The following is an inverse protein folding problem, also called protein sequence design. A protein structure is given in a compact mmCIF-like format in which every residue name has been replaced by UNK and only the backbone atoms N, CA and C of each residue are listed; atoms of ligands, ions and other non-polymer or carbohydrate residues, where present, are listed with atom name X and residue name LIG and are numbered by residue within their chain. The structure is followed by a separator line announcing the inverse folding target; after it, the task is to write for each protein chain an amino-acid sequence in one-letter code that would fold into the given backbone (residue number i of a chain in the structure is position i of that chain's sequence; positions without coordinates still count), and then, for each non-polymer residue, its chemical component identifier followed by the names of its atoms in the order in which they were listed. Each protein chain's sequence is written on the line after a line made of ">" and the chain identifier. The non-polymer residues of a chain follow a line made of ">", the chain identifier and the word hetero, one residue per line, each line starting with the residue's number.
data_IF_598338519583
#
_entry.id   IF_598338519583
#
_cell.length_a   1.000
_cell.length_b   1.000
_cell.length_c   1.000
_cell.angle_alpha   90.00
_cell.angle_beta   90.00
_cell.angle_gamma   90.00
#
_symmetry.space_group_name_H-M   'P 1'
#
loop_
_entity.id
_entity.type
_entity.pdbx_description
1 polymer ?
#
# COMPACT_ATOMS: atom_id res chain seq x y z
N UNK A 1 -1.85 -2.60 23.85
CA UNK A 1 -2.15 -3.62 23.10
C UNK A 1 -3.65 -3.32 22.33
N UNK A 2 -4.22 -3.84 21.04
CA UNK A 2 -5.18 -3.15 20.42
C UNK A 2 -6.15 -4.73 20.42
N UNK A 3 -7.33 -4.85 20.92
CA UNK A 3 -8.33 -5.64 20.71
C UNK A 3 -9.38 -5.36 19.54
N UNK A 4 -9.38 -6.58 18.56
CA UNK A 4 -10.91 -6.41 17.70
C UNK A 4 -12.12 -7.38 17.99
N UNK A 5 -12.86 -7.18 17.45
CA UNK A 5 -13.96 -8.22 17.45
C UNK A 5 -13.97 -8.73 16.29
N UNK A 6 -13.27 -10.56 16.29
CA UNK A 6 -12.60 -10.79 15.23
C UNK A 6 -11.84 -11.83 14.87
N UNK A 7 -11.40 -12.65 14.28
CA UNK A 7 -10.41 -12.76 13.65
C UNK A 7 -9.94 -12.28 12.33
N UNK A 8 -8.83 -11.87 11.81
CA UNK A 8 -8.49 -11.60 10.31
C UNK A 8 -8.80 -12.68 9.67
N UNK A 9 -9.40 -12.46 7.96
CA UNK A 9 -9.10 -14.15 7.47
C UNK A 9 -7.45 -14.14 6.98
N UNK A 10 -6.60 -13.06 6.50
CA UNK A 10 -5.64 -12.53 5.71
C UNK A 10 -4.67 -11.53 6.95
N UNK A 11 -3.29 -11.39 6.49
CA UNK A 11 -2.81 -9.74 6.60
C UNK A 11 -2.27 -10.02 5.26
N UNK A 12 -2.39 -10.77 4.28
CA UNK A 12 -2.05 -10.04 3.11
C UNK A 12 -3.10 -9.05 2.19
N UNK A 13 -2.48 -8.02 1.90
CA UNK A 13 -2.89 -6.76 1.50
C UNK A 13 -4.38 -6.66 0.34
N UNK A 14 -4.07 -7.19 -0.54
CA UNK A 14 -5.32 -7.40 -1.92
C UNK A 14 -6.32 -8.23 -1.22
N UNK A 15 -5.92 -10.11 -1.25
CA UNK A 15 -6.86 -10.87 -0.91
C UNK A 15 -7.79 -11.04 0.14
N UNK A 16 -8.11 -9.65 0.42
CA UNK A 16 -9.33 -9.63 1.32
C UNK A 16 -9.85 -7.87 1.30
N UNK A 17 -11.61 -7.66 1.54
CA UNK A 17 -12.03 -6.17 2.10
C UNK A 17 -12.64 -6.17 3.11
N UNK A 18 -12.08 -7.00 4.25
CA UNK A 18 -12.57 -7.02 5.41
C UNK A 18 -11.91 -6.22 6.38
N UNK A 19 -13.12 -5.65 7.15
CA UNK A 19 -12.98 -4.48 8.04
C UNK A 19 -11.60 -4.74 9.10
N UNK A 20 -11.65 -6.32 9.71
CA UNK A 20 -10.45 -6.28 10.90
C UNK A 20 -9.35 -6.58 9.89
N UNK A 21 -9.31 -7.47 8.84
CA UNK A 21 -7.89 -7.09 7.73
C UNK A 21 -7.41 -5.84 7.43
N UNK A 22 -8.17 -4.65 6.79
CA UNK A 22 -7.81 -3.35 6.76
C UNK A 22 -7.39 -2.80 7.71
N UNK A 23 -7.66 -2.77 9.26
CA UNK A 23 -7.15 -1.98 10.57
C UNK A 23 -5.55 -3.13 10.62
N UNK A 24 -5.35 -4.65 10.28
CA UNK A 24 -4.13 -4.85 10.58
C UNK A 24 -3.15 -4.42 9.31
N UNK A 25 -3.56 -4.23 8.00
CA UNK A 25 -2.62 -3.87 6.68
C UNK A 25 -2.30 -2.64 7.43
N UNK A 26 -3.32 -1.51 7.69
CA UNK A 26 -2.32 -0.47 8.09
C UNK A 26 -1.73 -0.43 9.26
N UNK A 27 -1.27 -1.23 9.98
CA UNK A 27 -0.42 -1.22 11.27
C UNK A 27 1.24 -1.46 10.25
N UNK A 28 0.89 -2.46 9.49
CA UNK A 28 2.23 -3.00 8.54
C UNK A 28 2.44 -2.65 7.24
N UNK A 29 1.54 -1.72 6.39
CA UNK A 29 1.48 -1.37 5.15
C UNK A 29 1.38 -0.14 4.99
N UNK A 30 1.74 0.70 3.75
CA UNK A 30 1.41 2.51 3.62
C UNK A 30 1.05 2.36 2.31
N UNK A 31 0.28 2.81 2.12
CA UNK A 31 -0.07 3.36 1.05
C UNK A 31 -0.23 5.23 0.42
N UNK A 32 0.06 5.50 -0.84
CA UNK A 32 0.49 6.74 -1.61
C UNK A 32 -0.15 7.49 -0.58
N UNK A 33 -1.59 7.82 -0.51
CA UNK A 33 -2.21 8.43 0.36
C UNK A 33 -2.95 8.26 1.63
N UNK A 34 -2.95 8.82 2.73
CA UNK A 34 -3.81 8.23 3.50
C UNK A 34 -4.74 9.23 4.70
N UNK A 35 -6.00 8.70 4.64
CA UNK A 35 -7.07 9.59 4.70
C UNK A 35 -7.07 10.33 6.11
N UNK A 36 -7.00 11.41 6.57
CA UNK A 36 -7.10 12.16 7.79
C UNK A 36 -8.62 12.12 8.73
N UNK A 37 -8.72 12.62 9.70
CA UNK A 37 -9.45 12.22 10.61
C UNK A 37 -11.34 12.92 10.24
N UNK A 38 -10.86 13.48 8.92
CA UNK A 38 -12.51 13.88 8.30
C UNK A 38 -12.60 13.10 6.91
N UNK A 39 -11.75 12.05 6.54
CA UNK A 39 -11.85 11.08 5.74
C UNK A 39 -11.40 11.61 4.05
N UNK A 40 -10.48 12.49 4.05
CA UNK A 40 -9.75 13.49 3.52
C UNK A 40 -8.99 12.83 2.89
N UNK A 41 -8.10 12.39 1.97
CA UNK A 41 -6.68 11.89 1.31
C UNK A 41 -5.57 13.13 1.59
N UNK A 42 -4.81 12.49 2.17
CA UNK A 42 -3.48 13.46 2.00
C UNK A 42 -2.12 13.06 1.68
N UNK A 43 -1.33 13.03 1.25
CA UNK A 43 -0.09 12.77 0.73
C UNK A 43 0.81 12.07 1.97
N UNK A 44 1.47 10.90 1.64
CA UNK A 44 1.83 10.07 3.03
C UNK A 44 3.18 9.84 2.41
N UNK A 45 3.39 8.54 1.49
CA UNK A 45 4.52 8.13 0.71
C UNK A 45 4.92 9.09 -0.32
N UNK A 46 4.10 10.07 -0.84
CA UNK A 46 4.18 11.02 -2.06
C UNK A 46 4.50 12.22 -1.45
N UNK A 47 5.95 12.41 -1.50
CA UNK A 47 6.30 13.91 -1.44
C UNK A 47 5.56 15.25 -2.26
N UNK A 48 5.23 15.07 -3.80
CA UNK A 48 4.14 16.05 -4.49
C UNK A 48 3.80 14.87 -4.88
N UNK A 49 2.95 16.13 -6.29
CA UNK A 49 1.71 14.98 -7.10
C UNK A 49 1.22 16.21 -8.15
N UNK A 50 1.15 15.93 -9.30
CA UNK A 50 0.38 16.97 -10.04
C UNK A 50 -0.16 16.31 -11.21
N UNK A 51 -1.14 16.94 -11.67
CA UNK A 51 -2.52 16.41 -12.59
C UNK A 51 -1.76 16.72 -14.23
N UNK A 52 -1.02 15.83 -14.86
CA UNK A 52 -0.47 16.51 -16.18
C UNK A 52 -1.48 16.89 -17.28
N UNK A 53 -2.23 15.95 -17.28
CA UNK A 53 -3.89 15.59 -18.33
C UNK A 53 -4.43 15.25 -17.97
N UNK A 54 -5.76 14.93 -18.22
CA UNK A 54 -7.15 14.22 -18.13
C UNK A 54 -6.82 12.36 -17.95
N UNK A 55 -6.03 12.18 -17.98
CA UNK A 55 -5.47 10.66 -18.45
C UNK A 55 -4.50 10.45 -17.28
N UNK A 56 -3.02 11.33 -17.34
CA UNK A 56 -2.04 11.22 -16.71
C UNK A 56 -1.83 11.95 -15.59
N UNK A 57 -1.50 11.45 -14.55
CA UNK A 57 -0.74 12.01 -13.11
C UNK A 57 0.67 11.47 -12.93
N UNK A 58 1.50 12.37 -12.47
CA UNK A 58 2.59 12.13 -12.30
C UNK A 58 2.81 12.83 -10.60
N UNK A 59 3.98 11.90 -9.86
CA UNK A 59 3.97 11.51 -8.62
C UNK A 59 5.31 11.17 -8.29
N UNK A 60 5.75 11.98 -7.26
CA UNK A 60 7.32 12.27 -6.79
C UNK A 60 7.51 11.50 -5.47
N UNK A 61 7.65 10.47 -4.87
CA UNK A 61 8.08 9.73 -3.60
C UNK A 61 8.96 10.67 -2.80
N UNK A 62 8.39 10.72 -1.38
CA UNK A 62 9.34 10.57 -0.26
C UNK A 62 10.76 10.05 -0.58
N UNK A 63 11.95 10.44 -0.58
CA UNK A 63 13.06 9.83 -0.28
C UNK A 63 13.75 9.09 1.28
N UNK A 64 14.40 7.88 1.23
CA UNK A 64 14.78 7.13 2.49
C UNK A 64 13.43 6.50 3.24
N UNK A 65 12.38 6.14 2.46
CA UNK A 65 11.39 5.57 2.89
C UNK A 65 11.60 3.99 3.05
N UNK A 66 11.81 3.31 4.31
CA UNK A 66 12.37 1.71 4.22
C UNK A 66 11.61 1.02 4.39
N UNK A 67 11.25 -0.10 3.84
CA UNK A 67 10.46 -1.30 3.96
C UNK A 67 11.25 -2.11 5.41
N UNK A 68 10.31 -3.36 6.30
CA UNK A 68 10.74 -4.10 6.83
C UNK A 68 12.02 -4.73 7.01
N UNK A 69 12.28 -5.42 5.65
CA UNK A 69 13.54 -6.07 5.45
C UNK A 69 14.67 -4.95 5.27
N UNK A 70 14.43 -3.61 5.25
CA UNK A 70 15.57 -2.85 5.24
C UNK A 70 15.99 -2.22 3.64
N UNK A 71 14.89 -2.45 2.53
CA UNK A 71 15.13 -1.94 1.29
C UNK A 71 14.46 -0.66 1.12
N UNK A 72 14.92 0.08 0.15
CA UNK A 72 14.58 1.96 0.57
C UNK A 72 13.46 1.49 -0.57
N UNK A 73 12.38 1.98 -0.56
CA UNK A 73 10.75 2.22 -1.11
C UNK A 73 11.16 2.90 -2.60
N UNK A 74 11.18 2.49 -3.86
CA UNK A 74 11.58 2.99 -5.16
C UNK A 74 10.52 3.29 -5.94
N UNK A 75 10.08 4.24 -6.86
CA UNK A 75 8.88 4.27 -8.26
C UNK A 75 8.57 2.42 -8.67
N UNK A 76 9.71 1.86 -8.56
CA UNK A 76 9.45 0.43 -9.32
C UNK A 76 8.64 -0.50 -8.70
N UNK A 77 8.83 -0.23 -7.24
CA UNK A 77 7.76 -0.94 -6.21
C UNK A 77 6.45 -0.23 -6.32
N UNK A 78 6.35 0.84 -6.74
CA UNK A 78 5.02 1.06 -6.65
C UNK A 78 3.86 0.55 -7.66
N UNK A 79 5.23 0.68 -9.09
CA UNK A 79 4.56 -0.30 -10.54
C UNK A 79 3.86 -1.61 -9.97
N UNK A 80 4.95 -2.19 -9.66
CA UNK A 80 4.68 -3.60 -9.50
C UNK A 80 3.70 -4.05 -8.02
N UNK A 81 3.81 -3.00 -7.14
CA UNK A 81 2.50 -3.26 -6.43
C UNK A 81 1.14 -2.84 -7.02
N UNK A 82 1.15 -1.86 -7.69
CA UNK A 82 0.05 -1.34 -8.59
C UNK A 82 -0.88 -2.37 -9.41
N UNK A 83 0.38 -3.04 -10.28
CA UNK A 83 -0.12 -3.80 -11.48
C UNK A 83 -0.22 -4.96 -10.74
N UNK A 84 0.29 -5.48 -9.45
CA UNK A 84 -0.20 -7.15 -8.55
C UNK A 84 -1.44 -6.67 -8.04
N UNK A 85 -1.86 -5.75 -7.64
CA UNK A 85 -3.03 -5.35 -6.42
C UNK A 85 -4.12 -5.14 -7.87
N UNK A 86 -4.10 -4.95 -9.08
CA UNK A 86 -5.16 -5.32 -10.30
C UNK A 86 -5.09 -6.74 -10.67
N UNK A 87 -4.38 -7.69 -10.40
CA UNK A 87 -4.93 -8.90 -10.41
C UNK A 87 -5.92 -9.56 -9.46
N UNK A 88 -6.31 -8.77 -7.94
CA UNK A 88 -6.96 -9.27 -7.23
C UNK A 88 -8.46 -8.61 -6.94
N UNK A 89 -9.43 -9.93 -7.50
CA UNK A 89 -10.95 -9.32 -7.59
C UNK A 89 -11.66 -8.61 -6.52
N UNK A 90 -10.66 -8.46 -5.30
CA UNK A 90 -11.27 -8.15 -3.81
C UNK A 90 -10.81 -6.36 -3.93
N UNK A 91 -9.77 -5.76 -4.46
CA UNK A 91 -9.35 -4.46 -4.71
C UNK A 91 -9.43 -3.65 -5.65
N UNK A 92 -9.89 -4.64 -6.84
CA UNK A 92 -10.49 -4.45 -8.16
C UNK A 92 -10.85 -3.25 -8.28
N UNK A 93 -11.98 -2.79 -7.63
CA UNK A 93 -13.17 -1.85 -7.25
C UNK A 93 -11.93 -0.03 -6.81
N UNK A 94 -11.03 -0.15 -6.36
CA UNK A 94 -9.92 0.55 -6.27
C UNK A 94 -9.19 0.91 -7.60
N UNK A 95 -8.71 -0.04 -8.84
CA UNK A 95 -8.59 -0.08 -9.65
C UNK A 95 -8.88 0.39 -11.04
N UNK A 96 -10.05 0.99 -10.85
CA UNK A 96 -11.64 0.61 -11.96
C UNK A 96 -11.07 1.16 -13.46
N UNK A 97 -10.39 2.01 -13.05
CA UNK A 97 -9.87 3.04 -14.01
C UNK A 97 -8.35 3.06 -14.14
N UNK A 98 -7.38 2.68 -13.57
CA UNK A 98 -6.25 2.65 -13.83
C UNK A 98 -5.59 1.72 -14.74
N UNK A 99 -4.74 2.17 -15.99
CA UNK A 99 -4.12 1.34 -16.81
C UNK A 99 -2.71 1.00 -16.60
N UNK A 100 -2.28 1.77 -15.60
CA UNK A 100 -0.48 1.34 -15.16
C UNK A 100 -0.13 2.40 -14.75
N UNK A 101 1.40 1.93 -14.41
CA UNK A 101 2.28 2.86 -14.18
C UNK A 101 3.33 2.81 -14.96
N UNK A 102 4.22 4.24 -15.39
CA UNK A 102 5.43 4.15 -16.11
C UNK A 102 6.54 5.03 -14.61
N UNK A 103 7.51 4.32 -14.62
CA UNK A 103 8.54 4.49 -13.71
C UNK A 103 9.89 5.43 -14.45
N UNK A 104 9.67 6.71 -14.16
CA UNK A 104 10.40 7.64 -14.77
C UNK A 104 12.00 7.90 -14.37
N UNK A 105 12.24 7.34 -13.27
CA UNK A 105 13.74 7.52 -12.27
C UNK A 105 13.06 6.93 -10.73
N UNK A 106 14.40 6.44 -10.32
CA UNK A 106 14.02 6.05 -9.08
C UNK A 106 12.65 6.32 -7.49
N UNK A 107 12.32 7.54 -7.90
CA UNK A 107 11.46 8.44 -7.19
C UNK A 107 10.31 8.64 -7.91
N UNK A 108 10.04 9.25 -9.22
CA UNK A 108 8.88 9.73 -9.95
C UNK A 108 8.63 8.68 -10.99
N UNK A 109 7.00 8.74 -10.73
CA UNK A 109 6.53 7.92 -11.85
C UNK A 109 5.15 8.63 -12.25
N UNK A 110 4.84 7.73 -13.18
CA UNK A 110 3.03 8.85 -13.88
C UNK A 110 2.54 7.12 -13.76
N UNK A 111 1.49 7.57 -13.38
CA UNK A 111 0.23 6.67 -13.32
C UNK A 111 -1.02 7.01 -14.49
N UNK A 112 -1.24 6.50 -15.32
CA UNK A 112 -2.53 6.90 -16.34
C UNK A 112 -3.43 5.63 -16.23
N UNK A 113 -4.74 6.79 -16.32
CA UNK A 113 -6.40 5.97 -16.34
C UNK A 113 -6.87 6.47 -17.66
N UNK A 114 -8.13 5.56 -17.60
CA UNK A 114 -8.91 5.69 -18.73
C UNK A 114 -10.15 6.87 -18.51
N UNK A 115 -9.42 8.11 -19.15
CA UNK A 115 -9.86 9.98 -18.95
C UNK A 115 -9.49 9.70 -17.68
N UNK A 116 -11.10 10.91 -17.26
CA UNK A 116 -10.93 12.02 -16.23
C UNK A 116 -11.21 10.61 -15.40
N UNK A 117 -10.51 10.93 -13.87
CA UNK A 117 -10.47 9.75 -12.70
C UNK A 117 -10.73 10.60 -11.46
N UNK A 118 -11.61 11.54 -11.12
CA UNK A 118 -11.63 12.05 -9.97
C UNK A 118 -11.42 11.75 -8.39
N UNK A 119 -11.90 10.12 -8.35
CA UNK A 119 -11.45 9.66 -7.21
C UNK A 119 -10.20 8.80 -7.20
N UNK A 120 -9.37 9.07 -8.09
CA UNK A 120 -8.23 8.58 -8.09
C UNK A 120 -7.18 8.53 -6.86
N UNK A 121 -7.16 10.06 -6.10
CA UNK A 121 -6.06 10.55 -4.96
C UNK A 121 -7.09 9.56 -3.65
N UNK A 122 -8.26 9.42 -3.88
CA UNK A 122 -9.30 8.50 -3.15
C UNK A 122 -8.82 7.41 -2.78
N UNK A 123 -9.26 6.30 -3.76
CA UNK A 123 -8.87 5.43 -4.22
C UNK A 123 -7.21 4.96 -3.68
N UNK A 124 -6.44 5.87 -3.95
CA UNK A 124 -4.80 5.37 -3.65
C UNK A 124 -4.39 5.66 -1.91
N UNK A 125 -5.30 6.36 -1.58
CA UNK A 125 -5.68 5.72 -0.25
C UNK A 125 -6.07 4.67 0.62
N UNK A 126 -6.69 3.73 -0.05
CA UNK A 126 -7.37 2.76 0.69
C UNK A 126 -6.76 1.55 1.00
N UNK A 127 -6.96 0.82 1.67
CA UNK A 127 -5.62 -0.31 1.59
C UNK A 127 -4.93 -1.35 1.08
N UNK A 128 -6.02 -1.33 0.14
CA UNK A 128 -5.83 -2.57 -1.19
C UNK A 128 -4.90 -1.72 -2.40
N UNK A 129 -4.56 -0.40 -1.97
CA UNK A 129 -2.90 0.37 -2.38
C UNK A 129 -2.05 0.22 -2.06
N UNK A 130 -1.68 -0.51 -1.10
CA UNK A 130 -0.44 -0.81 -0.08
C UNK A 130 0.59 -0.90 -1.34
N UNK A 131 1.67 -0.50 -0.77
CA UNK A 131 3.04 -0.91 -1.10
C UNK A 131 3.85 -1.79 -0.72
N UNK A 132 4.45 -2.60 -1.81
CA UNK A 132 5.43 -3.81 -1.22
C UNK A 132 6.43 -3.49 -2.12
N UNK A 133 7.67 -4.31 -1.51
CA UNK A 133 8.69 -4.66 -2.12
C UNK A 133 9.01 -5.63 -2.93
N UNK A 134 9.45 -4.66 -4.58
CA UNK A 134 9.13 -5.46 -6.17
C UNK A 134 10.16 -6.99 -5.53
N UNK A 135 11.38 -7.10 -5.27
CA UNK A 135 11.97 -7.99 -4.97
C UNK A 135 11.26 -8.96 -4.52
N UNK A 136 10.21 -8.63 -3.40
CA UNK A 136 9.89 -10.21 -3.16
C UNK A 136 8.61 -10.39 -3.48
N UNK A 137 7.99 -9.48 -4.18
CA UNK A 137 6.62 -9.89 -5.53
C UNK A 137 7.66 -10.74 -6.49
N UNK A 138 8.69 -10.25 -7.00
CA UNK A 138 9.46 -11.23 -8.39
C UNK A 138 9.78 -12.23 -7.98
N UNK A 139 9.99 -12.55 -6.15
CA UNK A 139 10.19 -14.10 -5.99
C UNK A 139 8.79 -14.92 -5.51
N UNK A 140 7.62 -14.32 -5.67
CA UNK A 140 6.45 -14.84 -5.04
C UNK A 140 6.38 -15.32 -3.35
N UNK A 141 6.90 -14.15 -2.76
CA UNK A 141 7.13 -13.95 -0.98
C UNK A 141 5.87 -14.23 -0.92
N UNK A 142 5.14 -15.01 -0.03
CA UNK A 142 3.97 -15.08 0.88
C UNK A 142 3.43 -14.18 1.88
N UNK A 143 3.14 -12.88 1.54
CA UNK A 143 2.58 -11.51 2.47
C UNK A 143 1.86 -11.94 3.16
N UNK A 144 0.76 -12.99 2.56
CA UNK A 144 -0.38 -13.88 3.92
C UNK A 144 0.33 -14.45 4.83
N UNK A 145 1.73 -15.08 5.22
CA UNK A 145 2.06 -15.79 6.27
C UNK A 145 3.54 -15.08 6.36
N UNK A 146 4.02 -14.20 6.17
CA UNK A 146 5.18 -13.43 6.38
C UNK A 146 4.49 -12.05 5.56
N UNK A 147 3.89 -10.90 6.96
CA UNK A 147 3.48 -9.13 5.99
C UNK A 147 5.27 -8.71 6.03
N UNK A 148 5.81 -8.42 4.94
CA UNK A 148 6.60 -7.01 5.02
C UNK A 148 5.88 -5.74 4.21
N UNK A 149 6.04 -4.79 4.87
CA UNK A 149 5.36 -3.41 4.50
C UNK A 149 6.64 -2.12 4.47
N UNK A 150 5.88 -1.64 4.81
CA UNK A 150 6.78 0.11 4.97
C UNK A 150 5.78 0.88 6.78
N UNK A 151 4.77 0.25 6.92
CA UNK A 151 4.12 0.68 7.79
C UNK A 151 5.22 0.84 9.49
N UNK A 152 4.24 1.46 10.35
CA UNK A 152 4.49 1.86 12.10
C UNK A 152 4.96 0.26 12.69
N UNK A 153 4.81 -0.68 12.23
CA UNK A 153 4.56 -1.86 12.92
C UNK A 153 5.04 -3.03 11.94
N UNK A 154 5.74 -3.99 12.74
CA UNK A 154 6.48 -5.23 12.26
C UNK A 154 5.48 -6.15 12.90
N UNK A 155 5.07 -7.32 12.04
CA UNK A 155 4.33 -8.49 12.89
C UNK A 155 5.77 -9.53 13.26
N UNK A 156 5.15 -9.85 14.50
CA UNK A 156 6.17 -11.13 15.33
C UNK A 156 5.90 -12.37 15.33
N UNK A 157 4.27 -11.97 15.27
CA UNK A 157 3.88 -13.69 15.84
C UNK A 157 2.32 -13.76 15.57
N UNK A 158 1.81 -14.62 14.68
CA UNK A 158 0.71 -15.30 15.13
C UNK A 158 -0.02 -16.20 15.15
N UNK A 159 -0.80 -15.96 16.33
CA UNK A 159 -1.43 -17.20 16.85
C UNK A 159 -2.89 -17.41 16.35
N UNK A 160 -3.09 -18.46 15.28
CA UNK A 160 -4.45 -18.10 14.54
C UNK A 160 -5.69 -18.51 15.95
N UNK A 161 -6.62 -17.93 15.87
CA UNK A 161 -7.93 -18.05 17.06
C UNK A 161 -7.64 -16.94 18.34
N UNK A 162 -6.38 -16.82 18.44
CA UNK A 162 -5.76 -16.67 19.58
C UNK A 162 -5.44 -14.53 19.59
N UNK A 163 -4.39 -14.55 19.21
CA UNK A 163 -3.29 -13.53 19.11
C UNK A 163 -2.60 -13.27 18.14
N UNK A 164 -2.70 -12.03 17.50
CA UNK A 164 -1.65 -11.50 16.42
C UNK A 164 -0.72 -9.95 17.10
N UNK A 165 0.50 -10.98 17.21
CA UNK A 165 1.60 -9.85 18.28
C UNK A 165 2.25 -8.82 16.81
N UNK A 166 2.49 -7.35 17.31
CA UNK A 166 3.09 -6.53 16.46
C UNK A 166 4.40 -5.97 17.33
N UNK A 167 5.17 -5.51 17.00
CA UNK A 167 6.60 -4.85 17.24
C UNK A 167 6.80 -3.29 16.90
N UNK A 168 7.05 -2.14 17.41
CA UNK A 168 7.35 -0.90 16.49
C UNK A 168 8.01 -0.77 15.77
N UNK A 169 8.24 -0.48 14.60
CA UNK A 169 9.63 -0.35 13.44
C UNK A 169 10.09 0.93 13.98
N UNK A 170 11.11 0.72 14.33
CA UNK A 170 11.89 1.80 14.80
C UNK A 170 12.66 2.73 13.87
N UNK A 171 12.87 2.23 12.25
CA UNK A 171 12.86 2.94 11.74
C UNK A 171 11.62 3.97 10.61
N UNK A 172 10.76 3.43 11.20
CA UNK A 172 9.63 4.43 10.29
C UNK A 172 9.50 5.93 10.42
N UNK A 173 9.37 6.28 8.74
CA UNK A 173 10.06 7.68 8.33
C UNK A 173 8.77 8.53 8.73
N UNK A 174 7.61 8.19 9.83
CA UNK A 174 6.56 9.69 9.68
C UNK A 174 6.80 9.39 11.58
#
# INVERSE_FOLDING_TARGET
>A
MIATLGETPSVHPYDHNATAGSYMNLLTYDTLFRNDVNQNPQPHLVESYENIDDSTWQFTLKQGILFHNGEEMKGQDVEASIEWAMTFAEVMPSHEKMLGIDVVDDYTFTLHTDGPYALLITNLASHGNAILPKSLIDQGHDFGEEPIGSGPYKRVEWNRGDSLVFEANEDYFN
#
